data_IF_300242799481
#
_entry.id   IF_300242799481
#
_cell.length_a   1.000
_cell.length_b   1.000
_cell.length_c   1.000
_cell.angle_alpha   90.00
_cell.angle_beta   90.00
_cell.angle_gamma   90.00
#
_symmetry.space_group_name_H-M   'P 1'
#
loop_
_entity.id
_entity.type
_entity.pdbx_description
1 polymer ?
#
# COMPACT_ATOMS: atom_id res chain seq x y z
N UNK A 1 -16.53 9.70 4.12
CA UNK A 1 -15.02 9.92 5.59
C UNK A 1 -14.04 9.06 4.97
N UNK A 2 -13.32 9.87 4.02
CA UNK A 2 -11.97 9.89 3.21
C UNK A 2 -11.49 11.20 2.94
N UNK A 3 -11.98 12.39 3.50
CA UNK A 3 -11.54 13.52 2.65
C UNK A 3 -10.42 14.11 2.59
N UNK A 4 -9.72 14.15 3.87
CA UNK A 4 -8.73 14.62 4.73
C UNK A 4 -7.46 13.45 4.33
N UNK A 5 -7.49 12.52 3.74
CA UNK A 5 -6.67 11.84 4.23
C UNK A 5 -6.06 12.03 2.13
N UNK A 6 -4.63 12.35 2.48
CA UNK A 6 -4.34 11.94 0.87
C UNK A 6 -2.76 12.08 1.20
N UNK A 7 -1.81 11.60 -0.02
CA UNK A 7 -0.78 11.35 -0.19
C UNK A 7 -0.27 12.41 -1.37
N UNK A 8 1.00 12.97 -0.97
CA UNK A 8 1.65 13.75 -2.30
C UNK A 8 2.16 12.82 -2.79
N UNK A 9 2.78 13.17 -3.90
CA UNK A 9 3.95 11.73 -5.28
C UNK A 9 4.96 11.58 -4.44
N UNK A 10 6.06 12.69 -3.20
CA UNK A 10 7.07 12.22 -3.00
C UNK A 10 6.27 11.15 -1.69
N UNK A 11 5.21 11.22 -0.95
CA UNK A 11 4.98 10.39 0.07
C UNK A 11 4.42 8.90 -0.78
N UNK A 12 3.73 8.88 -1.79
CA UNK A 12 3.68 7.60 -2.11
C UNK A 12 4.53 7.21 -2.76
N UNK A 13 5.68 7.68 -3.36
CA UNK A 13 7.17 7.33 -3.76
C UNK A 13 7.76 6.60 -2.44
N UNK A 14 7.61 7.11 -1.61
CA UNK A 14 8.32 6.81 -0.28
C UNK A 14 7.96 5.68 0.42
N UNK A 15 6.33 5.59 0.39
CA UNK A 15 5.41 4.37 0.39
C UNK A 15 5.78 3.34 -0.21
N UNK A 16 6.45 2.89 -1.32
CA UNK A 16 6.32 2.33 -2.46
C UNK A 16 7.83 1.81 -2.35
N UNK A 17 8.84 3.10 -1.77
CA UNK A 17 10.29 2.33 -1.87
C UNK A 17 10.61 1.37 -0.48
N UNK A 18 9.63 1.68 0.36
CA UNK A 18 9.78 1.00 1.86
C UNK A 18 8.90 0.37 2.73
N UNK A 19 8.09 -0.02 1.25
CA UNK A 19 7.06 -1.32 1.42
C UNK A 19 7.83 -2.67 0.84
N UNK A 20 7.78 -3.93 1.66
CA UNK A 20 7.94 -5.44 1.28
C UNK A 20 7.09 -6.00 0.87
N UNK A 21 6.87 -7.18 -0.22
CA UNK A 21 6.02 -7.61 -0.71
C UNK A 21 5.71 -8.52 0.38
N UNK A 22 4.45 -8.89 0.14
CA UNK A 22 3.89 -9.47 0.93
C UNK A 22 3.03 -10.83 0.42
N UNK A 23 1.96 -12.21 1.30
CA UNK A 23 1.33 -12.71 0.89
C UNK A 23 -0.46 -12.34 1.42
N UNK A 24 -0.97 -13.51 0.80
CA UNK A 24 -2.24 -13.29 1.47
C UNK A 24 -2.90 -12.90 2.47
N UNK A 25 -1.90 -14.33 3.39
CA UNK A 25 -2.37 -14.37 4.90
C UNK A 25 -1.54 -13.51 5.58
N UNK A 26 -0.17 -12.50 4.90
CA UNK A 26 0.03 -11.70 5.84
C UNK A 26 -0.46 -10.61 5.86
N UNK A 27 -1.41 -10.24 4.59
CA UNK A 27 -2.42 -9.30 4.14
C UNK A 27 -3.64 -9.33 4.88
N UNK A 28 -4.36 -10.35 5.21
CA UNK A 28 -5.12 -10.63 5.52
C UNK A 28 -5.22 -10.54 7.40
N UNK A 29 -3.90 -11.07 7.59
CA UNK A 29 -3.95 -11.05 9.45
C UNK A 29 -3.43 -9.63 9.97
N UNK A 30 -2.50 -9.09 8.94
CA UNK A 30 -1.54 -7.98 9.61
C UNK A 30 -2.16 -6.81 9.47
N UNK A 31 -2.96 -6.77 8.46
CA UNK A 31 -3.27 -5.22 7.50
C UNK A 31 -5.22 -4.88 7.66
N UNK A 32 -5.96 -3.54 8.02
CA UNK A 32 -6.99 -3.48 7.97
C UNK A 32 -7.37 -3.10 6.60
N UNK A 33 -8.63 -3.30 6.15
CA UNK A 33 -9.42 -3.33 4.89
C UNK A 33 -9.81 -2.23 5.10
N UNK A 34 -9.77 -1.14 4.48
CA UNK A 34 -10.42 0.17 4.89
C UNK A 34 -10.61 0.75 3.63
N UNK A 35 -11.84 1.67 3.40
CA UNK A 35 -12.92 2.11 2.46
C UNK A 35 -11.88 3.42 1.76
N UNK A 36 -10.43 3.74 2.12
CA UNK A 36 -9.91 5.01 1.63
C UNK A 36 -8.74 4.45 1.18
N UNK A 37 -8.84 4.90 -0.47
CA UNK A 37 -7.94 4.60 -1.14
C UNK A 37 -6.97 5.39 -2.73
N UNK A 38 -6.22 5.34 -2.58
CA UNK A 38 -5.48 6.27 -3.87
C UNK A 38 -5.40 5.03 -4.49
N UNK A 39 -5.93 5.94 -5.88
CA UNK A 39 -5.63 5.13 -7.39
C UNK A 39 -4.93 5.44 -8.17
N UNK A 40 -4.20 4.89 -8.85
CA UNK A 40 -3.50 5.60 -9.95
C UNK A 40 -2.36 4.75 -10.96
N UNK A 41 -1.35 5.18 -11.88
CA UNK A 41 -0.13 4.28 -12.75
C UNK A 41 0.68 4.61 -12.63
N UNK A 42 1.60 3.65 -12.46
CA UNK A 42 2.91 3.43 -12.78
C UNK A 42 3.45 2.86 -14.04
N UNK A 43 4.35 3.54 -14.53
CA UNK A 43 5.26 3.65 -15.94
C UNK A 43 6.35 2.70 -15.44
N UNK A 44 6.65 1.64 -15.70
CA UNK A 44 7.91 0.72 -16.10
C UNK A 44 7.94 0.01 -17.06
N UNK A 45 9.13 0.44 -17.65
CA UNK A 45 9.72 -0.45 -19.33
C UNK A 45 8.56 -0.08 -20.74
N UNK A 46 8.09 0.76 -20.60
CA UNK A 46 6.50 1.46 -21.02
C UNK A 46 5.56 0.52 -20.79
N UNK A 47 5.76 -0.32 -20.02
CA UNK A 47 4.39 -1.30 -19.56
C UNK A 47 3.66 -0.40 -18.42
N UNK A 48 2.37 0.14 -18.36
CA UNK A 48 1.32 0.76 -17.20
C UNK A 48 1.05 -0.45 -16.54
N UNK A 49 0.81 -0.27 -15.31
CA UNK A 49 0.62 -0.94 -14.30
C UNK A 49 -0.36 0.17 -13.07
N UNK A 50 -1.54 -1.01 -12.74
CA UNK A 50 -2.74 0.01 -11.74
C UNK A 50 -1.60 -0.14 -10.55
N UNK A 51 -2.13 0.62 -9.70
CA UNK A 51 -1.78 0.76 -8.13
C UNK A 51 -2.79 1.15 -7.72
N UNK A 52 -2.94 0.96 -6.31
CA UNK A 52 -3.88 1.16 -5.26
C UNK A 52 -2.98 1.02 -3.89
N UNK A 53 -3.07 2.37 -3.08
CA UNK A 53 -2.52 2.17 -1.98
C UNK A 53 -3.99 1.96 -1.01
N UNK A 54 -4.20 1.14 0.07
CA UNK A 54 -5.09 1.61 0.47
C UNK A 54 -4.51 2.11 1.97
N UNK A 55 -5.70 2.65 3.06
CA UNK A 55 -5.14 3.62 4.32
C UNK A 55 -4.91 2.67 5.14
N UNK A 56 -4.89 1.40 5.31
CA UNK A 56 -4.88 0.53 6.29
C UNK A 56 -3.26 0.06 6.14
N UNK A 57 -2.24 0.63 5.36
CA UNK A 57 -0.65 0.47 5.39
C UNK A 57 -0.44 -0.88 4.03
N UNK A 58 -1.18 -1.18 3.24
CA UNK A 58 -0.89 -2.18 2.15
C UNK A 58 -0.63 -1.68 0.77
N UNK A 59 -0.18 -1.86 -0.37
CA UNK A 59 -0.55 -1.60 -1.32
C UNK A 59 -0.54 -2.18 -2.57
N UNK A 60 -1.33 -2.48 -3.39
CA UNK A 60 -1.48 -3.52 -4.91
C UNK A 60 -1.24 -3.00 -5.86
N UNK A 61 -0.40 -3.62 -6.98
CA UNK A 61 0.12 -3.23 -8.19
C UNK A 61 0.03 -4.37 -9.09
N UNK A 62 -1.07 -3.96 -10.06
CA UNK A 62 -1.78 -4.91 -11.34
C UNK A 62 -1.53 -4.63 -12.35
N UNK A 63 -1.60 -5.80 -12.97
CA UNK A 63 -1.20 -5.92 -14.66
C UNK A 63 -2.68 -6.20 -14.72
N UNK A 64 -3.15 -6.21 -16.48
CA UNK A 64 -3.62 -7.25 -16.51
C UNK A 64 -3.80 -8.86 -16.09
N UNK A 65 -3.14 -9.20 -15.68
CA UNK A 65 -3.04 -11.07 -15.38
C UNK A 65 -2.53 -11.36 -13.62
N UNK A 66 -2.20 -10.69 -13.21
CA UNK A 66 -1.36 -10.29 -11.62
C UNK A 66 -1.78 -9.54 -10.85
N UNK A 67 -1.48 -9.39 -9.68
CA UNK A 67 -2.07 -8.28 -8.55
C UNK A 67 -0.90 -8.92 -7.70
N UNK A 68 0.26 -7.95 -7.39
CA UNK A 68 1.30 -7.95 -6.51
C UNK A 68 0.39 -7.43 -4.78
N UNK A 69 0.92 -7.49 -4.08
CA UNK A 69 0.86 -6.80 -2.77
C UNK A 69 1.90 -6.76 -2.18
N UNK A 70 1.92 -5.57 -1.63
CA UNK A 70 2.86 -4.93 -0.76
C UNK A 70 2.60 -4.97 0.65
N UNK A 71 3.51 -4.56 1.56
CA UNK A 71 3.16 -3.83 2.67
C UNK A 71 3.72 -3.11 3.80
N UNK A 72 3.50 -2.24 4.64
CA UNK A 72 4.24 -0.93 5.32
C UNK A 72 4.20 -1.30 6.65
N UNK A 73 5.45 -1.79 7.04
CA UNK A 73 6.15 -2.34 8.40
C UNK A 73 6.92 -1.18 9.57
N UNK A 74 6.84 -0.26 8.52
CA UNK A 74 8.00 0.56 8.92
C UNK A 74 7.47 2.10 9.90
N UNK A 75 7.97 1.68 11.11
CA UNK A 75 6.73 2.61 11.92
C UNK A 75 7.19 4.15 11.82
N UNK A 76 7.99 4.40 10.94
CA UNK A 76 8.42 5.98 10.43
C UNK A 76 7.20 6.46 9.26
N UNK A 77 6.81 5.16 8.53
CA UNK A 77 5.39 5.56 7.62
C UNK A 77 4.09 5.76 8.58
N UNK A 78 4.03 5.32 9.52
CA UNK A 78 1.93 5.11 10.28
C UNK A 78 1.81 6.09 10.31
N UNK A 79 2.40 7.71 9.51
CA UNK A 79 1.78 8.87 9.42
C UNK A 79 1.37 8.74 8.12
N UNK A 80 1.33 8.06 7.06
CA UNK A 80 0.97 8.17 6.24
C UNK A 80 -0.14 7.14 5.91
N UNK A 81 -1.03 6.39 7.10
CA UNK A 81 -1.85 5.51 6.82
C UNK A 81 -2.82 6.28 7.86
N UNK A 82 -4.09 5.51 8.22
CA UNK A 82 -4.24 5.90 8.87
C UNK A 82 -5.09 4.36 9.98
N UNK A 83 -4.57 3.38 9.73
CA UNK A 83 -3.75 2.08 10.44
C UNK A 83 -2.74 1.51 9.67
N UNK A 84 -2.25 1.40 10.89
CA UNK A 84 -1.00 0.59 10.91
C UNK A 84 -1.18 -1.06 10.72
N UNK A 85 -0.43 -1.49 10.07
CA UNK A 85 -0.06 -2.64 10.42
C UNK A 85 0.09 -3.71 11.73
N UNK A 86 -0.26 -4.64 12.22
CA UNK A 86 -0.20 -5.57 13.10
C UNK A 86 1.38 -5.76 13.01
N UNK A 87 2.24 -5.93 14.51
CA UNK A 87 3.27 -6.48 14.67
C UNK A 87 3.41 -7.55 14.18
N UNK A 88 3.86 -8.42 13.92
CA UNK A 88 4.52 -9.46 13.94
C UNK A 88 4.79 -10.12 14.96
N UNK A 89 4.23 -10.36 16.12
CA UNK A 89 4.64 -11.38 17.17
C UNK A 89 5.44 -12.36 16.68
N UNK A 90 7.08 -11.96 17.30
CA UNK A 90 8.09 -13.39 16.95
C UNK A 90 7.87 -14.03 18.05
#
# INVERSE_FOLDING_TARGET
MCQSWELNKSEIKKVFAESRAINGPEWHHLFGVLPCQIIGTISQNDQQYEFSINSGAWVTVSSSDTTLLFGNFEKANNKYFLMEALEENE
#
